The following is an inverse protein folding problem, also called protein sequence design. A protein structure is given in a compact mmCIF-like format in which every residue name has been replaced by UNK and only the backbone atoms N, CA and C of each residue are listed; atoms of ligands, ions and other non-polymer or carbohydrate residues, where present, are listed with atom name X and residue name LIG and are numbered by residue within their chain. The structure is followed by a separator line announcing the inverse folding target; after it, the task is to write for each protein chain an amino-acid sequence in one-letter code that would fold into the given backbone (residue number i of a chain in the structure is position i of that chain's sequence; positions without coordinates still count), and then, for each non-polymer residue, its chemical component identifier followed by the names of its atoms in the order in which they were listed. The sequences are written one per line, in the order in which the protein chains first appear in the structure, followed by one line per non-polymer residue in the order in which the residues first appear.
data_IF_286425223397
#
_entry.id   IF_286425223397
#
_cell.length_a   1.000
_cell.length_b   1.000
_cell.length_c   1.000
_cell.angle_alpha   90.00
_cell.angle_beta   90.00
_cell.angle_gamma   90.00
#
_symmetry.space_group_name_H-M   'P 1'
#
loop_
_entity.id
_entity.type
_entity.pdbx_description
1 polymer ?
#
# COMPACT_ATOMS: atom_id res chain seq x y z
N UNK A 1 -9.40 0.92 1.53
CA UNK A 1 -9.09 1.33 0.07
C UNK A 1 -10.78 1.43 -0.57
N UNK A 2 -11.66 1.11 -1.02
CA UNK A 2 -13.11 1.22 -1.22
C UNK A 2 -13.36 2.84 -1.07
N UNK A 3 -13.37 3.63 -0.13
CA UNK A 3 -13.37 4.82 0.45
C UNK A 3 -12.51 5.65 -0.72
N UNK A 4 -10.95 5.57 -0.84
CA UNK A 4 -10.26 6.27 -1.90
C UNK A 4 -10.80 5.97 -3.19
N UNK A 5 -11.30 5.18 -3.91
CA UNK A 5 -11.92 4.86 -5.13
C UNK A 5 -13.32 5.50 -5.21
N UNK A 6 -14.14 5.49 -4.16
CA UNK A 6 -15.58 6.03 -4.09
C UNK A 6 -15.16 7.69 -4.78
N UNK A 7 -14.51 8.04 -3.86
CA UNK A 7 -14.24 9.64 -3.79
C UNK A 7 -13.70 9.85 -5.52
N UNK A 8 -13.55 8.79 -6.31
CA UNK A 8 -13.23 9.42 -7.75
C UNK A 8 -13.94 8.20 -8.31
N UNK A 9 -14.90 8.01 -8.47
CA UNK A 9 -15.86 6.97 -8.72
C UNK A 9 -16.26 6.90 -10.46
N UNK A 10 -16.01 7.75 -10.89
CA UNK A 10 -15.77 8.49 -12.70
C UNK A 10 -14.42 7.40 -13.07
N UNK A 11 -13.63 7.87 -12.79
CA UNK A 11 -12.64 6.82 -12.71
C UNK A 11 -12.11 5.60 -12.26
N UNK A 12 -12.80 5.25 -11.35
CA UNK A 12 -12.37 3.54 -10.57
C UNK A 12 -13.89 2.62 -10.38
N UNK A 13 -14.68 3.07 -10.80
CA UNK A 13 -16.19 2.26 -10.83
C UNK A 13 -15.76 0.76 -11.03
N UNK A 14 -15.22 0.18 -12.21
CA UNK A 14 -14.89 -0.78 -12.86
C UNK A 14 -13.78 -2.03 -11.51
N UNK A 15 -13.19 -0.92 -11.21
CA UNK A 15 -12.48 -1.46 -9.91
C UNK A 15 -13.03 -1.66 -8.86
N UNK A 16 -14.19 -0.33 -8.47
CA UNK A 16 -14.85 -0.60 -6.87
C UNK A 16 -15.67 -2.25 -7.36
N UNK A 17 -15.87 -2.11 -8.29
CA UNK A 17 -16.85 -3.54 -8.59
C UNK A 17 -16.10 -4.99 -8.19
N UNK A 18 -14.72 -4.86 -8.23
CA UNK A 18 -13.89 -6.38 -8.10
C UNK A 18 -14.01 -6.29 -7.08
N UNK A 19 -14.06 -5.36 -6.22
CA UNK A 19 -13.33 -5.15 -4.92
C UNK A 19 -14.92 -5.31 -3.99
N UNK A 20 -15.54 -5.01 -4.16
CA UNK A 20 -16.95 -5.01 -3.65
C UNK A 20 -17.06 -7.37 -3.50
N UNK A 21 -16.57 -7.52 -4.81
CA UNK A 21 -16.87 -8.87 -5.13
C UNK A 21 -15.90 -9.22 -4.18
N UNK A 22 -14.30 -9.04 -4.52
CA UNK A 22 -13.48 -9.96 -2.89
C UNK A 22 -14.01 -9.60 -1.75
N UNK A 23 -14.48 -8.33 -1.49
CA UNK A 23 -15.28 -8.18 0.19
C UNK A 23 -15.83 -9.51 0.54
N UNK A 24 -16.70 -10.12 -0.64
CA UNK A 24 -17.90 -10.60 -0.74
C UNK A 24 -17.63 -12.22 -0.46
N UNK A 25 -16.09 -12.41 -1.11
CA UNK A 25 -15.21 -14.02 -0.74
C UNK A 25 -14.59 -13.90 0.67
N UNK A 26 -14.27 -12.95 1.09
CA UNK A 26 -13.73 -12.84 2.65
C UNK A 26 -14.54 -14.15 3.38
N UNK A 27 -15.73 -14.12 3.61
CA UNK A 27 -16.50 -15.00 4.58
C UNK A 27 -16.36 -16.38 3.95
N UNK A 28 -15.78 -16.84 2.44
CA UNK A 28 -15.84 -18.12 2.33
C UNK A 28 -14.46 -18.62 2.61
N UNK A 29 -13.40 -17.75 3.46
CA UNK A 29 -11.95 -18.48 3.01
C UNK A 29 -11.75 -19.41 4.62
N UNK A 30 -11.24 -20.60 4.18
CA UNK A 30 -11.23 -21.64 5.54
C UNK A 30 -9.89 -21.68 5.70
N UNK A 31 -9.26 -20.50 5.44
CA UNK A 31 -7.34 -20.72 5.76
C UNK A 31 -6.98 -19.35 5.68
N UNK A 32 -5.88 -19.33 6.28
CA UNK A 32 -5.14 -17.80 5.69
C UNK A 32 -4.58 -17.69 4.78
N UNK A 33 -4.38 -18.45 4.13
CA UNK A 33 -3.41 -18.51 2.72
C UNK A 33 -4.88 -17.80 1.37
N UNK A 34 -5.89 -18.88 1.92
CA UNK A 34 -6.71 -18.35 0.84
C UNK A 34 -7.46 -16.75 1.28
N UNK A 35 -7.48 -16.35 2.49
CA UNK A 35 -7.92 -14.78 3.17
C UNK A 35 -6.88 -13.88 2.53
N UNK A 36 -5.76 -14.26 2.80
CA UNK A 36 -4.17 -13.49 2.27
C UNK A 36 -4.28 -13.67 0.53
N UNK A 37 -4.61 -14.75 -0.49
CA UNK A 37 -4.73 -14.53 -1.51
C UNK A 37 -6.09 -13.48 -1.70
N UNK A 38 -7.63 -13.90 -1.19
CA UNK A 38 -8.45 -12.68 -1.13
C UNK A 38 -7.74 -10.93 -0.84
N UNK A 39 -6.88 -10.68 -0.32
CA UNK A 39 -6.68 -9.73 -0.01
C UNK A 39 -5.67 -9.04 -0.47
N UNK A 40 -4.70 -9.60 -0.93
CA UNK A 40 -3.78 -9.72 -2.07
C UNK A 40 -4.54 -9.39 -3.28
N UNK A 41 -5.39 -10.19 -3.75
CA UNK A 41 -5.84 -9.42 -5.51
C UNK A 41 -7.20 -8.20 -4.78
N UNK A 42 -7.53 -8.33 -4.13
CA UNK A 42 -8.42 -7.07 -3.81
C UNK A 42 -7.37 -5.80 -3.65
N UNK A 43 -6.42 -6.25 -3.29
CA UNK A 43 -4.98 -4.77 -3.19
C UNK A 43 -3.96 -4.39 -4.82
N UNK A 44 -4.15 -5.76 -5.64
CA UNK A 44 -4.11 -5.54 -6.59
C UNK A 44 -5.30 -4.65 -7.46
N UNK A 45 -6.52 -5.12 -7.70
CA UNK A 45 -7.64 -4.44 -7.60
C UNK A 45 -7.32 -2.81 -7.40
N UNK A 46 -7.24 -2.29 -6.28
CA UNK A 46 -7.19 -1.28 -5.70
C UNK A 46 -5.96 -0.44 -6.47
N UNK A 47 -4.62 -0.89 -6.62
CA UNK A 47 -3.63 -0.34 -7.10
C UNK A 47 -3.85 -0.27 -8.58
N UNK A 48 -4.85 -1.00 -9.03
CA UNK A 48 -5.24 -0.51 -10.65
C UNK A 48 -6.20 0.82 -11.05
N UNK A 49 -6.63 1.15 -9.69
CA UNK A 49 -7.36 2.35 -9.52
C UNK A 49 -6.33 3.70 -9.19
N UNK A 50 -5.29 3.28 -8.97
CA UNK A 50 -4.85 4.43 -8.62
C UNK A 50 -4.45 5.59 -9.66
N UNK A 51 -4.23 5.18 -10.87
CA UNK A 51 -4.05 5.82 -12.31
C UNK A 51 -5.48 6.84 -11.98
N UNK A 52 -6.64 6.27 -12.09
CA UNK A 52 -8.09 7.01 -12.17
C UNK A 52 -7.74 8.28 -10.92
N UNK A 53 -6.66 8.24 -10.10
CA UNK A 53 -7.09 9.13 -8.89
C UNK A 53 -5.81 9.99 -9.16
N UNK A 54 -4.59 9.49 -9.57
CA UNK A 54 -3.34 10.43 -9.57
C UNK A 54 -3.21 11.14 -10.84
N UNK A 55 -3.19 12.28 -11.00
CA UNK A 55 -3.44 13.66 -11.99
C UNK A 55 -1.82 13.80 -12.69
N UNK A 56 -0.80 12.84 -12.06
CA UNK A 56 0.23 12.99 -13.04
C UNK A 56 1.00 12.19 -13.87
N UNK A 57 1.14 12.46 -14.89
CA UNK A 57 1.49 11.28 -15.70
C UNK A 57 2.99 10.75 -15.43
N UNK A 58 4.08 11.59 -14.78
CA UNK A 58 5.12 11.22 -14.46
C UNK A 58 5.15 10.19 -13.12
N UNK A 59 3.93 9.92 -12.63
CA UNK A 59 3.51 8.98 -11.13
C UNK A 59 2.66 7.72 -11.90
N UNK A 60 2.70 7.14 -12.63
CA UNK A 60 1.85 6.66 -13.37
C UNK A 60 2.32 5.35 -12.44
N UNK A 61 1.25 4.63 -12.26
CA UNK A 61 1.01 3.22 -11.71
C UNK A 61 0.97 2.17 -12.95
N UNK A 62 1.97 1.19 -12.79
CA UNK A 62 2.10 0.25 -14.07
C UNK A 62 1.53 -1.30 -12.91
N UNK A 63 2.31 -1.80 -12.14
CA UNK A 63 2.17 -2.76 -11.26
C UNK A 63 2.98 -2.25 -9.98
N UNK A 64 2.52 -3.77 -8.80
CA UNK A 64 3.54 -2.90 -7.72
C UNK A 64 5.31 -4.21 -7.38
N UNK A 65 6.22 -3.36 -7.95
CA UNK A 65 7.07 -3.81 -7.77
C UNK A 65 7.73 -3.67 -5.94
N UNK A 66 8.37 -4.48 -5.42
CA UNK A 66 8.71 -3.67 -3.96
C UNK A 66 10.29 -3.73 -3.49
N UNK A 67 11.18 -4.64 -4.11
CA UNK A 67 12.33 -5.27 -4.15
C UNK A 67 13.47 -5.33 -5.40
N UNK A 68 14.06 -4.27 -6.17
CA UNK A 68 14.27 -3.00 -5.78
C UNK A 68 12.49 -2.52 -6.90
N UNK A 69 12.16 -1.10 -6.21
CA UNK A 69 11.37 -0.44 -7.35
C UNK A 69 12.36 0.00 -8.26
N UNK A 70 11.22 -0.14 -9.08
CA UNK A 70 11.60 0.65 -10.56
C UNK A 70 11.60 1.92 -11.23
N UNK A 71 10.34 2.58 -10.62
CA UNK A 71 9.79 4.29 -10.49
C UNK A 71 9.46 4.48 -9.44
N UNK A 72 9.05 5.67 -9.91
CA UNK A 72 9.11 6.85 -8.50
C UNK A 72 7.77 6.41 -7.54
N UNK A 73 6.35 6.35 -8.15
CA UNK A 73 5.01 5.48 -7.39
C UNK A 73 5.49 4.24 -6.61
N UNK A 74 5.94 3.50 -7.36
CA UNK A 74 6.84 2.19 -6.61
C UNK A 74 7.67 2.79 -5.36
N UNK A 75 8.38 3.41 -5.57
CA UNK A 75 9.65 3.97 -4.52
C UNK A 75 8.61 4.54 -3.10
N UNK A 76 7.93 5.42 -3.82
CA UNK A 76 7.04 6.49 -2.96
C UNK A 76 6.04 5.61 -1.96
N UNK A 77 5.90 4.51 -2.57
CA UNK A 77 4.63 3.60 -2.14
C UNK A 77 5.44 2.69 -0.98
N UNK A 78 6.84 2.06 -1.65
CA UNK A 78 7.48 1.44 -0.32
C UNK A 78 8.07 2.50 0.37
N UNK A 79 8.71 3.58 0.64
CA UNK A 79 8.61 4.31 1.27
C UNK A 79 7.69 4.73 2.59
N UNK A 80 6.35 4.99 2.05
CA UNK A 80 5.01 5.69 2.62
C UNK A 80 5.12 4.10 3.71
N UNK A 81 4.88 3.03 3.07
CA UNK A 81 4.86 1.63 3.58
C UNK A 81 5.83 1.31 4.79
N UNK A 82 6.78 1.47 4.86
CA UNK A 82 8.34 1.72 5.81
C UNK A 82 8.08 2.47 7.23
N UNK A 83 7.64 3.68 6.58
CA UNK A 83 6.54 4.46 7.98
C UNK A 83 5.73 4.34 8.12
N UNK A 84 4.68 3.80 7.87
CA UNK A 84 3.25 3.05 8.19
C UNK A 84 4.23 1.93 9.47
N UNK A 85 5.15 1.12 8.72
CA UNK A 85 5.48 -0.11 9.53
C UNK A 85 5.84 0.61 10.81
N UNK A 86 6.42 1.35 11.15
CA UNK A 86 7.61 1.95 11.97
C UNK A 86 6.83 2.55 12.89
N UNK A 87 5.67 3.54 12.56
CA UNK A 87 4.82 4.26 13.43
C UNK A 87 3.90 3.05 13.88
N UNK A 88 3.47 2.42 13.61
CA UNK A 88 2.15 1.15 13.93
C UNK A 88 3.20 0.07 15.27
N UNK A 89 4.37 0.19 14.90
CA UNK A 89 5.31 -0.73 15.63
C UNK A 89 5.71 0.24 16.98
N UNK A 90 5.99 1.81 16.97
CA UNK A 90 6.30 2.32 17.56
C UNK A 90 5.14 2.41 18.59
N UNK A 91 3.95 2.56 17.65
CA UNK A 91 2.38 2.73 19.02
C UNK A 91 1.99 1.20 19.91
N UNK A 92 2.66 -0.01 19.00
CA UNK A 92 2.46 -1.76 19.74
C UNK A 92 3.28 -1.45 21.24
N UNK A 93 4.32 -0.82 21.10
CA UNK A 93 5.23 -0.84 22.32
C UNK A 93 4.90 -0.38 23.15
N UNK A 94 3.95 0.73 23.24
CA UNK A 94 2.95 1.55 24.05
C UNK A 94 2.22 0.59 24.83
N UNK A 95 1.64 -0.51 24.39
CA UNK A 95 0.82 -1.57 24.96
C UNK A 95 0.78 -2.77 25.13
N UNK A 96 0.54 -3.73 25.69
CA UNK A 96 0.80 -4.61 26.44
C UNK A 96 1.18 -6.22 25.58
N UNK A 97 0.76 -5.56 23.57
CA UNK A 97 0.76 -6.59 22.70
C UNK A 97 2.25 -6.86 22.71
N UNK A 98 2.33 -8.33 22.00
CA UNK A 98 3.70 -8.50 21.48
C UNK A 98 3.72 -8.14 20.12
N UNK A 99 4.83 -7.71 19.50
CA UNK A 99 4.70 -7.45 18.39
C UNK A 99 5.43 -8.28 17.37
N UNK A 100 5.99 -9.94 17.95
CA UNK A 100 5.89 -10.65 17.18
C UNK A 100 4.90 -11.73 16.75
N UNK A 101 3.83 -11.45 17.27
CA UNK A 101 2.97 -12.49 17.49
C UNK A 101 1.83 -12.30 16.39
N UNK A 102 1.67 -12.59 15.07
CA UNK A 102 0.48 -12.03 13.92
C UNK A 102 -0.77 -13.34 13.95
N UNK A 103 -1.46 -12.49 13.28
CA UNK A 103 -2.77 -13.88 12.43
C UNK A 103 -2.92 -13.51 11.35
N UNK A 104 -2.38 -12.58 10.74
CA UNK A 104 -2.93 -12.31 9.03
C UNK A 104 -1.37 -12.96 8.41
N UNK A 105 -0.07 -12.59 8.50
CA UNK A 105 1.30 -12.95 8.50
C UNK A 105 1.43 -13.80 9.27
N UNK A 106 2.68 -14.42 8.67
CA UNK A 106 3.03 -15.81 9.59
C UNK A 106 3.98 -15.25 10.30
N UNK A 107 3.82 -15.43 11.91
CA UNK A 107 4.85 -15.19 12.85
C UNK A 107 6.22 -15.50 12.50
N UNK A 108 7.22 -14.58 12.80
CA UNK A 108 8.56 -15.36 12.72
C UNK A 108 9.03 -14.57 13.72
N UNK A 109 10.40 -15.35 14.31
CA UNK A 109 10.64 -15.38 15.82
C UNK A 109 11.64 -13.98 15.64
N UNK A 110 12.02 -13.57 14.68
CA UNK A 110 12.99 -12.57 14.09
C UNK A 110 11.63 -11.15 13.28
N UNK A 111 10.55 -11.28 13.32
CA UNK A 111 9.69 -10.18 12.62
C UNK A 111 8.65 -9.46 13.70
N UNK A 112 8.59 -8.35 13.55
CA UNK A 112 7.74 -7.60 13.95
C UNK A 112 6.19 -7.94 13.14
N UNK A 113 5.91 -9.05 13.41
CA UNK A 113 4.88 -9.53 12.25
C UNK A 113 3.05 -8.57 12.76
N UNK A 114 3.12 -8.50 13.45
CA UNK A 114 1.98 -8.00 13.86
C UNK A 114 1.49 -6.45 13.37
N UNK A 115 2.66 -5.57 13.24
CA UNK A 115 2.83 -4.19 13.10
C UNK A 115 2.70 -4.40 11.50
N UNK A 116 3.00 -5.55 10.85
CA UNK A 116 2.32 -5.46 9.27
C UNK A 116 0.73 -5.65 9.38
N UNK A 117 0.55 -6.80 10.05
CA UNK A 117 -1.22 -6.64 9.94
C UNK A 117 -2.15 -5.44 10.38
N UNK A 118 -1.54 -4.75 11.63
CA UNK A 118 -2.76 -3.68 11.71
C UNK A 118 -1.93 -2.81 10.71
N UNK A 119 -0.78 -2.39 10.37
CA UNK A 119 -0.04 -1.31 9.20
C UNK A 119 -1.68 -2.00 7.78
N UNK A 120 -1.51 -2.75 7.96
CA UNK A 120 -2.65 -2.78 6.48
C UNK A 120 -4.01 -2.02 6.74
N UNK A 121 -4.29 -1.97 7.40
CA UNK A 121 -5.50 -0.93 7.82
C UNK A 121 -5.59 0.62 7.91
N UNK A 122 -4.49 0.70 8.21
CA UNK A 122 -4.10 2.68 7.51
C UNK A 122 -3.61 2.85 6.77
N UNK A 123 -2.85 1.87 6.08
CA UNK A 123 -1.74 2.37 4.45
C UNK A 123 -2.72 2.92 3.72
N UNK A 124 -4.15 3.01 3.27
CA UNK A 124 -5.06 3.40 2.87
C UNK A 124 -5.72 4.61 3.34
N UNK A 125 -5.86 4.42 4.72
CA UNK A 125 -6.65 5.90 5.47
C UNK A 125 -5.15 6.70 5.52
N UNK A 126 -4.70 6.70 5.60
CA UNK A 126 -3.34 7.83 6.18
C UNK A 126 -2.14 7.66 4.63
N UNK A 127 -1.54 6.55 4.50
CA UNK A 127 -0.33 6.81 3.31
C UNK A 127 -1.07 7.27 2.33
N UNK A 128 -1.69 6.22 2.03
CA UNK A 128 -2.10 6.39 0.29
C UNK A 128 -2.66 7.67 -0.36
N UNK A 129 -3.39 8.13 0.91
CA UNK A 129 -4.35 9.73 0.86
C UNK A 129 -2.99 10.75 0.27
N UNK A 130 -2.11 10.22 1.77
CA UNK A 130 -0.72 11.42 1.32
C UNK A 130 0.02 10.95 0.22
N UNK A 131 -0.09 10.04 -0.19
CA UNK A 131 1.01 9.75 -1.45
C UNK A 131 0.13 10.75 -2.58
N UNK A 132 -1.49 10.16 -3.15
CA UNK A 132 -2.11 11.09 -3.82
C UNK A 132 -1.85 12.43 -3.62
N UNK A 133 -2.17 12.87 -2.33
CA UNK A 133 -2.26 14.49 -2.18
C UNK A 133 -0.54 15.02 -2.56
N UNK A 134 0.39 14.71 -2.10
CA UNK A 134 1.80 14.98 -2.67
C UNK A 134 2.03 15.14 -3.81
N UNK A 135 1.50 13.99 -4.59
CA UNK A 135 1.82 14.01 -5.87
C UNK A 135 1.00 14.97 -6.76
N UNK A 136 -0.68 14.63 -6.70
CA UNK A 136 -1.89 15.26 -7.21
C UNK A 136 -1.26 17.22 -6.56
N UNK A 137 -0.52 17.76 -5.54
CA UNK A 137 -0.55 18.74 -5.15
C UNK A 137 1.11 19.26 -5.70
N UNK A 138 1.77 18.62 -6.66
CA UNK A 138 2.65 18.82 -7.05
C UNK A 138 4.21 19.22 -5.78
N UNK A 139 4.25 18.34 -4.33
CA UNK A 139 5.22 18.68 -3.78
C UNK A 139 5.80 17.62 -3.69
N UNK A 140 5.63 16.51 -4.65
CA UNK A 140 6.38 15.33 -4.85
C UNK A 140 6.72 15.38 -6.40
N UNK A 141 7.61 15.90 -7.21
CA UNK A 141 8.54 15.49 -8.60
C UNK A 141 9.20 14.62 -8.62
N UNK A 142 9.76 14.43 -9.98
CA UNK A 142 10.53 13.28 -10.44
C UNK A 142 12.08 13.47 -9.95
N UNK A 143 12.38 14.88 -9.50
CA UNK A 143 13.74 15.49 -9.29
C UNK A 143 14.06 14.88 -7.97
N UNK A 144 13.07 14.76 -7.14
CA UNK A 144 13.06 14.08 -5.67
C UNK A 144 13.28 12.38 -5.76
N UNK A 145 13.65 12.50 -6.97
CA UNK A 145 13.80 10.40 -7.00
C UNK A 145 15.28 10.54 -8.19
N UNK A 146 15.96 9.55 -7.52
CA UNK A 146 17.49 8.84 -8.41
C UNK A 146 17.23 7.39 -9.04
N UNK A 147 18.07 7.50 -9.85
CA UNK A 147 17.75 6.27 -10.80
C UNK A 147 19.26 5.69 -10.15
N UNK A 148 19.72 4.40 -9.56
CA UNK A 148 20.66 3.77 -9.11
C UNK A 148 20.75 2.81 -10.21
N UNK A 149 21.45 2.18 -11.35
CA UNK A 149 21.58 1.47 -11.81
C UNK A 149 20.23 1.78 -13.19
N UNK A 150 20.27 0.97 -14.51
CA UNK A 150 19.28 1.20 -15.09
C UNK A 150 17.60 0.87 -14.71
N UNK A 151 17.57 0.46 -13.35
CA UNK A 151 15.96 -0.22 -13.00
C UNK A 151 15.91 -0.04 -11.58
N UNK A 152 16.71 0.72 -10.72
CA UNK A 152 16.37 0.73 -9.48
C UNK A 152 15.97 2.41 -9.39
N UNK A 153 14.62 2.51 -8.72
CA UNK A 153 14.50 3.94 -8.14
C UNK A 153 14.29 4.11 -6.98
N UNK A 154 15.25 5.42 -6.37
CA UNK A 154 15.28 5.28 -4.95
C UNK A 154 14.32 6.76 -4.66
N UNK A 155 14.37 7.44 -3.38
CA UNK A 155 14.32 8.92 -3.23
C UNK A 155 14.97 9.33 -2.56
N UNK A 156 15.73 10.28 -2.89
CA UNK A 156 16.68 11.54 -2.21
C UNK A 156 16.60 11.78 -1.59
N UNK A 157 17.72 12.73 -0.67
CA UNK A 157 17.19 13.76 0.30
C UNK A 157 16.46 14.63 0.62
N UNK A 158 15.88 15.48 -0.45
CA UNK A 158 15.06 16.51 -0.79
C UNK A 158 13.45 16.24 -0.67
#
# INVERSE_FOLDING_TARGET
MLRNLRRHKENTEDVINEMIKMKKMVPTADSIQMLMGIEGKARAYYYQGFNGIIKNEDFLFKKREKRPPSDPINALISFGNSLMYTAVLSEIYKTQLSPTISFLHEPASRRFSLSLDIAEIFKPLIMDNLIFSLINNRTIRIHHFEFIETNICMMNDE
#
